data_IF_366379317298
#
_entry.id   IF_366379317298
#
_cell.length_a   1.000
_cell.length_b   1.000
_cell.length_c   1.000
_cell.angle_alpha   90.00
_cell.angle_beta   90.00
_cell.angle_gamma   90.00
#
_symmetry.space_group_name_H-M   'P 1'
#
loop_
_entity.id
_entity.type
_entity.pdbx_description
1 polymer ?
#
# COMPACT_ATOMS: atom_id res chain seq x y z
N UNK A 1 -15.38 -21.01 -2.76
CA UNK A 1 -14.37 -21.30 -3.33
C UNK A 1 -13.55 -22.30 -2.56
N UNK A 2 -12.38 -22.89 -2.95
CA UNK A 2 -11.51 -23.74 -2.49
C UNK A 2 -10.52 -22.90 -2.12
N UNK A 3 -10.22 -23.41 -1.34
CA UNK A 3 -8.83 -22.60 -0.14
C UNK A 3 -7.29 -23.47 -0.91
N UNK A 4 -6.65 -22.01 -1.10
CA UNK A 4 -5.48 -22.56 -2.13
C UNK A 4 -4.45 -23.44 -1.31
N UNK A 5 -4.47 -23.43 -0.04
CA UNK A 5 -3.17 -24.90 0.31
C UNK A 5 -4.26 -26.02 0.20
N UNK A 6 -5.56 -26.43 0.40
CA UNK A 6 -5.47 -27.34 -0.71
C UNK A 6 -5.49 -28.23 -1.84
N UNK A 7 -5.73 -26.87 -2.60
CA UNK A 7 -5.22 -27.20 -4.20
C UNK A 7 -3.71 -27.38 -4.68
N UNK A 8 -3.07 -26.61 -3.72
CA UNK A 8 -1.68 -26.70 -3.59
C UNK A 8 -0.77 -28.48 -3.91
N UNK A 9 -1.25 -29.43 -2.71
CA UNK A 9 -1.43 -30.90 -3.59
C UNK A 9 -1.79 -31.30 -4.86
N UNK A 10 -2.45 -30.68 -5.77
CA UNK A 10 -2.57 -31.28 -6.88
C UNK A 10 -2.03 -30.62 -8.36
N UNK A 11 -1.56 -29.58 -7.59
CA UNK A 11 -0.62 -28.69 -8.79
C UNK A 11 0.95 -29.43 -9.24
N UNK A 12 0.18 -29.69 -10.77
CA UNK A 12 1.33 -29.82 -11.63
C UNK A 12 2.70 -29.21 -12.06
N UNK A 13 3.84 -30.13 -12.03
CA UNK A 13 4.91 -29.12 -12.76
C UNK A 13 4.72 -28.15 -13.34
N UNK A 14 5.60 -27.16 -13.23
CA UNK A 14 5.40 -26.02 -14.19
C UNK A 14 4.54 -25.31 -14.39
N UNK A 15 4.23 -23.87 -13.99
CA UNK A 15 3.48 -22.21 -13.98
C UNK A 15 2.64 -22.22 -14.79
N UNK A 16 1.76 -22.39 -14.69
CA UNK A 16 0.91 -22.62 -16.20
C UNK A 16 -1.08 -22.35 -15.13
N UNK A 17 -1.74 -21.41 -15.98
CA UNK A 17 -2.98 -21.37 -15.82
C UNK A 17 -3.90 -22.38 -16.04
N UNK A 18 -3.56 -22.88 -17.02
CA UNK A 18 -4.12 -24.42 -17.33
C UNK A 18 -3.44 -25.36 -16.12
N UNK A 19 -2.82 -25.27 -15.36
CA UNK A 19 -2.44 -26.74 -14.40
C UNK A 19 -3.08 -25.86 -13.53
N UNK A 20 -3.31 -25.04 -13.05
CA UNK A 20 -4.39 -24.43 -11.22
C UNK A 20 -5.21 -24.35 -11.86
N UNK A 21 -6.12 -24.07 -12.92
CA UNK A 21 -7.22 -24.60 -13.29
C UNK A 21 -7.72 -26.24 -13.26
N UNK A 22 -6.65 -27.39 -13.70
CA UNK A 22 -6.62 -28.50 -13.31
C UNK A 22 -6.44 -29.27 -12.23
N UNK A 23 -5.49 -28.45 -11.21
CA UNK A 23 -5.63 -28.51 -9.82
C UNK A 23 -6.97 -28.45 -9.01
N UNK A 24 -7.38 -27.14 -9.33
CA UNK A 24 -8.48 -26.52 -8.67
C UNK A 24 -9.61 -27.65 -8.83
N UNK A 25 -10.10 -28.04 -10.25
CA UNK A 25 -11.20 -28.97 -10.70
C UNK A 25 -10.69 -30.56 -10.04
N UNK A 26 -9.68 -30.86 -9.81
CA UNK A 26 -9.06 -32.32 -9.00
C UNK A 26 -9.33 -31.73 -7.56
N UNK A 27 -9.44 -30.90 -7.17
CA UNK A 27 -9.20 -30.31 -5.49
C UNK A 27 -10.89 -30.74 -5.28
N UNK A 28 -11.78 -30.42 -6.53
CA UNK A 28 -13.29 -30.30 -6.06
C UNK A 28 -13.61 -31.72 -6.30
N UNK A 29 -13.41 -32.87 -6.60
CA UNK A 29 -13.51 -33.89 -6.45
C UNK A 29 -13.34 -34.52 -5.67
N UNK A 30 -12.84 -34.63 -4.65
CA UNK A 30 -12.56 -34.77 -3.39
C UNK A 30 -13.61 -34.84 -2.18
N UNK A 31 -14.42 -36.06 -1.91
CA UNK A 31 -15.51 -35.67 -0.75
C UNK A 31 -15.27 -35.43 0.28
N UNK A 32 -13.88 -35.14 1.11
CA UNK A 32 -13.44 -34.63 2.31
C UNK A 32 -13.04 -32.83 2.41
N UNK A 33 -13.60 -32.44 0.89
CA UNK A 33 -13.39 -30.87 0.63
C UNK A 33 -13.49 -30.38 1.45
N UNK A 34 -13.51 -28.93 2.10
CA UNK A 34 -13.77 -27.85 2.98
C UNK A 34 -13.44 -26.64 1.98
N UNK A 35 -15.01 -26.15 1.56
CA UNK A 35 -15.06 -24.77 0.74
C UNK A 35 -14.91 -23.53 1.81
N UNK A 36 -14.16 -22.50 1.58
CA UNK A 36 -14.50 -21.10 2.06
C UNK A 36 -15.49 -20.46 1.32
N UNK A 37 -16.24 -20.12 2.55
CA UNK A 37 -17.70 -19.18 1.91
C UNK A 37 -17.11 -18.26 1.53
N UNK A 38 -17.73 -17.69 0.82
CA UNK A 38 -18.07 -16.24 0.28
C UNK A 38 -18.47 -15.38 0.86
N UNK A 39 -17.20 -14.34 1.29
CA UNK A 39 -17.63 -13.05 2.03
C UNK A 39 -19.09 -12.55 1.71
N UNK A 40 -19.59 -12.17 3.24
CA UNK A 40 -20.47 -11.06 2.87
C UNK A 40 -20.32 -9.66 2.80
N UNK A 41 -21.09 -9.30 2.34
CA UNK A 41 -20.94 -7.39 2.12
C UNK A 41 -20.51 -6.62 3.48
N UNK A 42 -20.68 -7.10 4.10
CA UNK A 42 -19.61 -6.49 5.77
C UNK A 42 -18.58 -6.80 5.99
N UNK A 43 -18.28 -7.85 5.38
CA UNK A 43 -17.03 -9.05 5.31
C UNK A 43 -16.09 -8.23 4.26
N UNK A 44 -16.61 -7.71 2.82
CA UNK A 44 -15.63 -7.06 2.16
C UNK A 44 -15.60 -5.74 2.65
N UNK A 45 -16.83 -5.12 3.27
CA UNK A 45 -16.53 -3.33 3.51
C UNK A 45 -15.80 -3.78 4.30
N UNK A 46 -15.38 -4.63 5.03
CA UNK A 46 -14.58 -4.45 6.32
C UNK A 46 -12.88 -4.60 5.25
N UNK A 47 -12.68 -5.22 4.74
CA UNK A 47 -11.82 -5.54 3.74
C UNK A 47 -11.19 -4.02 2.90
N UNK A 48 -12.15 -3.11 2.38
CA UNK A 48 -12.14 -2.27 1.50
C UNK A 48 -11.88 -1.15 2.45
N UNK A 49 -11.96 -0.92 3.78
CA UNK A 49 -11.73 0.27 5.03
C UNK A 49 -10.30 0.05 5.27
N UNK A 50 -9.56 -1.32 4.96
CA UNK A 50 -8.67 -1.50 5.93
C UNK A 50 -7.88 -1.14 4.55
N UNK A 51 -7.98 -1.59 3.47
CA UNK A 51 -7.42 -0.96 2.04
C UNK A 51 -7.19 0.46 1.88
N UNK A 52 -8.45 1.06 2.09
CA UNK A 52 -8.37 2.88 1.89
C UNK A 52 -7.43 3.16 3.17
N UNK A 53 -7.38 2.90 4.72
CA UNK A 53 -6.11 3.39 5.47
C UNK A 53 -4.97 3.25 4.94
N UNK A 54 -4.69 1.88 4.30
CA UNK A 54 -3.73 1.45 3.77
C UNK A 54 -3.06 2.25 2.73
N UNK A 55 -3.66 2.75 1.98
CA UNK A 55 -3.13 4.24 1.11
C UNK A 55 -3.30 5.48 1.52
N UNK A 56 -4.62 5.51 2.48
CA UNK A 56 -3.75 6.91 3.01
C UNK A 56 -2.63 6.89 3.64
N UNK A 57 -2.38 5.93 4.28
CA UNK A 57 -0.62 5.71 5.21
C UNK A 57 0.59 5.85 4.11
N UNK A 58 0.14 5.22 2.74
CA UNK A 58 1.13 5.30 1.99
C UNK A 58 1.63 6.92 1.22
N UNK A 59 0.03 7.48 1.08
CA UNK A 59 0.17 8.51 0.43
C UNK A 59 0.80 9.75 1.73
N UNK A 60 0.33 9.66 2.65
CA UNK A 60 0.67 10.57 4.12
C UNK A 60 2.25 10.21 4.08
N UNK A 61 3.20 9.14 3.99
CA UNK A 61 4.65 8.80 3.81
C UNK A 61 4.99 9.32 2.45
N UNK A 62 4.40 9.12 1.56
CA UNK A 62 4.97 9.40 0.11
C UNK A 62 5.05 11.31 0.02
N UNK A 63 3.86 11.84 0.62
CA UNK A 63 3.75 13.10 0.78
C UNK A 63 5.14 13.94 1.71
N UNK A 64 5.14 13.19 3.31
CA UNK A 64 6.10 13.85 3.69
C UNK A 64 7.64 13.53 3.29
N UNK A 65 7.62 12.90 2.75
CA UNK A 65 9.25 12.35 2.05
C UNK A 65 9.64 13.15 0.48
N UNK A 66 8.43 13.63 0.14
CA UNK A 66 8.42 14.73 -1.09
C UNK A 66 9.14 15.64 -0.44
N UNK A 67 8.25 15.98 0.28
CA UNK A 67 8.40 17.60 1.26
C UNK A 67 9.72 17.47 1.62
N UNK A 68 10.12 16.70 2.81
CA UNK A 68 11.59 16.63 2.80
C UNK A 68 12.88 16.67 1.76
N UNK A 69 12.20 16.22 0.65
CA UNK A 69 13.53 15.63 -0.62
C UNK A 69 13.54 17.46 -1.49
N UNK A 70 12.41 17.85 -1.52
CA UNK A 70 12.34 19.45 -2.23
C UNK A 70 13.06 20.14 -1.33
N UNK A 71 13.12 20.31 0.00
CA UNK A 71 13.36 21.32 1.03
C UNK A 71 15.06 20.97 1.23
N UNK A 72 15.39 19.30 1.17
CA UNK A 72 16.91 18.85 0.98
C UNK A 72 17.66 19.98 -0.21
N UNK A 73 17.15 19.70 -1.05
CA UNK A 73 17.32 20.22 -2.31
C UNK A 73 17.83 21.89 -2.18
N UNK A 74 16.99 22.54 -1.66
CA UNK A 74 17.23 24.05 -1.19
C UNK A 74 18.31 23.92 0.08
N UNK A 75 18.84 23.33 0.79
CA UNK A 75 19.45 22.94 1.52
C UNK A 75 19.19 23.07 3.11
N UNK A 76 17.95 22.72 3.19
CA UNK A 76 16.71 22.71 4.66
C UNK A 76 16.31 21.32 5.31
N UNK A 77 17.24 20.96 5.99
CA UNK A 77 17.06 19.69 6.65
C UNK A 77 16.97 20.05 7.80
N UNK A 78 15.75 18.99 8.31
CA UNK A 78 15.59 18.90 10.14
C UNK A 78 15.68 17.56 10.24
N UNK A 79 15.31 17.08 12.08
CA UNK A 79 15.45 15.69 12.62
C UNK A 79 14.58 14.87 11.99
N UNK A 80 14.66 13.74 12.08
CA UNK A 80 13.43 13.12 11.33
C UNK A 80 12.59 12.61 12.33
N UNK A 81 11.11 12.17 11.80
CA UNK A 81 9.80 11.83 13.08
C UNK A 81 8.75 13.74 12.78
N UNK A 82 8.13 13.29 13.61
CA UNK A 82 7.30 14.34 13.66
C UNK A 82 7.49 15.51 14.03
N UNK A 83 8.28 16.05 14.83
CA UNK A 83 8.90 16.92 15.39
C UNK A 83 9.68 17.66 13.94
N UNK A 84 10.51 16.96 13.48
CA UNK A 84 11.19 17.87 12.61
C UNK A 84 9.89 18.09 10.86
N UNK A 85 9.17 17.20 11.32
CA UNK A 85 8.10 17.42 9.56
C UNK A 85 7.24 18.56 9.98
N UNK A 86 6.96 18.88 11.59
CA UNK A 86 6.15 20.32 11.78
C UNK A 86 7.17 21.16 11.69
N UNK A 87 8.70 20.88 12.17
CA UNK A 87 9.60 22.30 11.64
C UNK A 87 9.52 22.54 10.11
N UNK A 88 9.63 21.59 9.79
CA UNK A 88 9.84 21.75 7.94
C UNK A 88 8.23 22.61 7.19
N UNK A 89 6.71 22.06 8.17
CA UNK A 89 5.91 22.72 7.28
C UNK A 89 5.91 24.26 7.73
N UNK A 90 6.44 24.83 9.02
CA UNK A 90 6.53 25.72 9.20
C UNK A 90 7.61 26.44 8.74
N UNK A 91 8.89 25.84 8.44
CA UNK A 91 9.68 26.42 7.05
C UNK A 91 8.90 26.79 5.77
N UNK A 92 8.67 26.08 5.29
CA UNK A 92 7.63 25.71 4.01
C UNK A 92 7.14 27.10 3.73
N UNK A 93 5.76 27.04 4.76
CA UNK A 93 4.74 28.22 5.08
C UNK A 93 5.52 29.51 5.70
N UNK A 94 6.54 29.89 5.61
CA UNK A 94 7.26 31.29 6.07
C UNK A 94 7.45 31.86 4.78
N UNK A 95 6.61 32.54 4.09
CA UNK A 95 7.05 33.50 2.58
C UNK A 95 8.40 34.18 2.81
N UNK A 96 8.83 34.67 3.72
CA UNK A 96 9.95 35.17 4.24
C UNK A 96 11.27 34.53 3.86
N UNK A 97 11.13 33.13 4.21
CA UNK A 97 12.82 32.38 4.05
C UNK A 97 12.91 32.16 2.65
N UNK A 98 14.15 33.28 2.48
CA UNK A 98 14.95 33.35 1.44
C UNK A 98 15.80 32.30 0.74
N UNK A 99 15.64 30.98 1.34
CA UNK A 99 16.02 29.75 0.99
C UNK A 99 14.70 29.38 0.04
N UNK A 100 13.99 29.59 0.06
CA UNK A 100 12.81 29.04 -0.71
C UNK A 100 12.18 29.49 -1.85
N UNK A 101 12.96 29.81 -3.00
CA UNK A 101 12.50 30.11 -4.17
C UNK A 101 10.89 30.58 -4.25
N UNK A 102 10.56 31.48 -4.88
CA UNK A 102 8.72 31.37 -4.84
C UNK A 102 8.01 30.66 -5.87
N UNK A 103 8.82 29.92 -7.25
CA UNK A 103 8.46 28.68 -7.56
C UNK A 103 8.51 27.64 -7.42
N UNK A 104 9.35 27.29 -6.01
CA UNK A 104 8.98 26.15 -5.39
C UNK A 104 8.27 26.34 -4.63
N UNK A 105 7.68 26.80 -4.12
CA UNK A 105 6.27 26.98 -3.00
C UNK A 105 5.22 26.41 -3.40
N UNK A 106 5.48 26.12 -5.13
CA UNK A 106 3.90 26.07 -5.50
C UNK A 106 4.16 24.40 -5.42
N UNK A 107 5.38 23.41 -5.17
CA UNK A 107 5.77 22.36 -4.96
C UNK A 107 5.86 21.87 -3.28
N UNK A 108 5.66 23.02 -2.57
CA UNK A 108 5.64 22.43 -0.67
C UNK A 108 4.34 22.34 -0.47
#
# INVERSE_FOLDING_TARGET
MVHPAYVKPFVKRGKSDFNDAEAINEALTRKTMRFVPVKSAEQQASGMIFRARSLAIRQRTQAINALRSHLAELGVATAQGTTGLKALIAIANDEHDGRIPASARFAL
#
